data_IF_173450757930
#
_entry.id   IF_173450757930
#
_cell.length_a   1.000
_cell.length_b   1.000
_cell.length_c   1.000
_cell.angle_alpha   90.00
_cell.angle_beta   90.00
_cell.angle_gamma   90.00
#
_symmetry.space_group_name_H-M   'P 1'
#
loop_
_entity.id
_entity.type
_entity.pdbx_description
1 polymer ?
#
# COMPACT_ATOMS: atom_id res chain seq x y z
N UNK A 1 11.94 -6.69 2.82
CA UNK A 1 11.26 -7.79 3.08
C UNK A 1 10.20 -8.55 2.03
N UNK A 2 9.47 -9.46 1.27
CA UNK A 2 9.12 -9.47 0.34
C UNK A 2 7.01 -9.42 1.16
N UNK A 3 6.43 -8.83 0.21
CA UNK A 3 4.94 -8.53 0.35
C UNK A 3 4.15 -9.01 -1.07
N UNK A 4 3.57 -10.21 -1.05
CA UNK A 4 2.77 -10.43 -2.32
C UNK A 4 2.92 -12.26 -2.38
N UNK A 5 3.02 -12.70 -3.70
CA UNK A 5 2.66 -13.67 -4.36
C UNK A 5 3.63 -14.35 -5.67
N UNK A 6 3.89 -15.46 -5.51
CA UNK A 6 4.21 -16.18 -6.84
C UNK A 6 3.60 -17.31 -7.22
N UNK A 7 3.62 -18.57 -8.17
CA UNK A 7 2.85 -19.54 -8.27
C UNK A 7 2.46 -20.31 -7.35
N UNK A 8 3.67 -20.66 -6.07
CA UNK A 8 3.67 -22.10 -4.99
C UNK A 8 3.20 -20.84 -3.96
N UNK A 9 3.80 -20.35 -3.48
CA UNK A 9 3.21 -19.20 -2.42
C UNK A 9 2.94 -17.93 -1.79
N UNK A 10 2.03 -17.72 -1.22
CA UNK A 10 2.00 -16.07 -0.58
C UNK A 10 3.54 -15.65 0.38
N UNK A 11 3.79 -14.58 -0.05
CA UNK A 11 4.64 -13.75 1.30
C UNK A 11 4.28 -12.79 2.12
N UNK A 12 4.00 -12.88 3.47
CA UNK A 12 3.42 -12.22 4.29
C UNK A 12 4.42 -11.80 5.29
N UNK A 13 4.59 -10.55 5.14
CA UNK A 13 5.57 -9.62 6.57
C UNK A 13 5.14 -10.25 7.74
N UNK A 14 5.92 -10.36 8.81
CA UNK A 14 5.82 -10.64 10.10
C UNK A 14 4.80 -10.00 10.88
N UNK A 15 4.70 -8.76 10.32
CA UNK A 15 4.18 -7.41 10.97
C UNK A 15 2.41 -7.52 10.62
N UNK A 16 2.09 -8.15 10.13
CA UNK A 16 0.94 -8.63 9.18
C UNK A 16 0.43 -9.92 9.28
N UNK A 17 1.81 -11.15 10.15
CA UNK A 17 1.18 -12.84 10.30
C UNK A 17 -0.25 -13.31 10.88
N UNK A 18 -0.69 -12.47 12.12
CA UNK A 18 -1.34 -12.38 12.70
C UNK A 18 -3.06 -12.01 12.18
N UNK A 19 -3.25 -11.37 10.84
CA UNK A 19 -4.13 -11.15 10.22
C UNK A 19 -5.13 -12.31 9.92
N UNK A 20 -6.40 -12.03 10.35
CA UNK A 20 -7.21 -13.10 9.03
C UNK A 20 -7.20 -12.90 7.67
N UNK A 21 -7.70 -14.17 7.09
CA UNK A 21 -7.32 -13.93 6.14
C UNK A 21 -7.84 -12.64 4.86
N UNK A 22 -9.34 -12.42 5.26
CA UNK A 22 -9.96 -11.13 4.81
C UNK A 22 -8.92 -9.97 5.17
N UNK A 23 -8.98 -9.53 6.32
CA UNK A 23 -7.75 -8.54 6.84
C UNK A 23 -6.63 -8.42 6.18
N UNK A 24 -5.95 -9.73 5.91
CA UNK A 24 -4.41 -9.73 4.93
C UNK A 24 -4.65 -9.23 3.62
N UNK A 25 -5.41 -9.77 3.02
CA UNK A 25 -6.12 -9.20 1.17
C UNK A 25 -6.83 -8.02 1.49
N UNK A 26 -7.55 -7.28 2.71
CA UNK A 26 -7.55 -6.03 2.47
C UNK A 26 -6.36 -5.06 2.42
N UNK A 27 -5.45 -5.88 3.76
CA UNK A 27 -4.07 -5.02 3.88
C UNK A 27 -2.99 -4.66 2.86
N UNK A 28 -3.38 -6.01 1.60
CA UNK A 28 -2.46 -6.18 0.55
C UNK A 28 -3.33 -5.16 -0.14
N UNK A 29 -3.74 -5.52 -0.80
CA UNK A 29 -4.89 -4.76 -1.65
C UNK A 29 -4.87 -3.13 -1.69
N UNK A 30 -5.17 -2.80 -0.07
CA UNK A 30 -5.02 -0.93 0.16
C UNK A 30 -3.37 -0.61 -0.41
N UNK A 31 -2.41 -1.21 0.50
CA UNK A 31 -1.13 -0.82 -0.12
C UNK A 31 -0.75 -1.28 -1.93
N UNK A 32 -1.29 -2.23 -2.53
CA UNK A 32 -0.91 -2.58 -3.69
C UNK A 32 -1.87 -1.21 -4.73
N UNK A 33 -3.01 -0.48 -4.11
CA UNK A 33 -3.89 0.37 -4.60
C UNK A 33 -3.33 1.86 -4.76
N UNK A 34 -2.33 1.87 -3.65
CA UNK A 34 -1.29 3.01 -2.93
C UNK A 34 -0.10 3.39 -3.69
N UNK A 35 0.62 1.73 -4.55
CA UNK A 35 1.44 1.89 -5.15
C UNK A 35 1.07 1.81 -6.43
N UNK A 36 0.26 1.67 -6.93
CA UNK A 36 0.27 1.39 -8.50
C UNK A 36 -0.70 2.39 -9.09
N UNK A 37 -0.69 2.92 -10.47
CA UNK A 37 -1.26 3.76 -11.24
C UNK A 37 -2.37 3.50 -11.53
N UNK A 38 -3.36 4.59 -11.25
CA UNK A 38 -5.06 4.64 -10.68
C UNK A 38 -5.64 4.03 -11.77
N UNK A 39 -5.04 3.72 -13.25
CA UNK A 39 -5.80 2.68 -14.22
C UNK A 39 -5.47 1.44 -13.79
N UNK A 40 -4.72 0.98 -12.53
CA UNK A 40 -4.36 -0.69 -12.42
C UNK A 40 -4.67 -0.30 -10.57
N UNK A 41 -5.41 0.52 -10.41
CA UNK A 41 -6.24 -0.02 -9.13
C UNK A 41 -7.72 -0.89 -9.34
N UNK A 42 -7.33 -1.56 -8.09
CA UNK A 42 -8.57 -3.04 -7.96
C UNK A 42 -9.81 -2.44 -6.86
N UNK A 43 -11.08 -2.60 -7.23
CA UNK A 43 -12.02 -2.19 -6.11
C UNK A 43 -11.87 -3.12 -4.78
N UNK A 44 -11.96 -2.68 -3.51
CA UNK A 44 -11.59 -3.16 -2.54
C UNK A 44 -12.80 -5.03 -2.61
N UNK A 45 -13.57 -4.54 -2.82
CA UNK A 45 -15.13 -5.63 -3.00
C UNK A 45 -14.29 -6.86 -2.93
N UNK A 46 -13.15 -6.96 -4.37
CA UNK A 46 -12.45 -8.13 -5.04
C UNK A 46 -11.63 -8.93 -3.74
N UNK A 47 -11.07 -8.39 -2.52
CA UNK A 47 -10.36 -8.63 -1.24
C UNK A 47 -10.98 -9.03 -0.26
N UNK A 48 -12.77 -9.15 -0.42
CA UNK A 48 -13.37 -9.44 0.66
C UNK A 48 -13.46 -11.14 0.92
N UNK A 49 -13.58 -11.63 -0.61
CA UNK A 49 -13.81 -13.15 -0.22
C UNK A 49 -13.06 -13.75 -1.48
N UNK A 50 -11.49 -13.34 -1.66
CA UNK A 50 -10.44 -13.78 -2.04
C UNK A 50 -9.80 -15.07 -1.10
N UNK A 51 -9.28 -16.17 -1.95
CA UNK A 51 -8.46 -16.93 -0.71
C UNK A 51 -7.17 -16.89 -0.89
N UNK A 52 -6.78 -16.15 -1.63
CA UNK A 52 -5.32 -15.89 -1.72
C UNK A 52 -5.42 -14.00 -2.29
N UNK A 53 -3.97 -13.33 -2.42
CA UNK A 53 -4.14 -12.25 -3.37
C UNK A 53 -4.14 -12.64 -4.31
N UNK A 54 -3.48 -13.81 -5.45
CA UNK A 54 -3.79 -13.43 -6.89
C UNK A 54 -5.49 -13.78 -7.22
N UNK A 55 -5.59 -14.30 -6.69
CA UNK A 55 -7.38 -14.54 -6.59
C UNK A 55 -8.30 -13.09 -6.78
N UNK A 56 -7.73 -11.90 -6.26
CA UNK A 56 -7.84 -10.93 -6.28
C UNK A 56 -7.82 -10.44 -7.63
N UNK A 57 -6.60 -10.19 -8.26
CA UNK A 57 -6.45 -10.04 -9.33
C UNK A 57 -7.35 -10.76 -10.51
N UNK A 58 -7.30 -11.91 -10.49
CA UNK A 58 -8.10 -12.97 -11.35
C UNK A 58 -9.40 -12.49 -11.13
N UNK A 59 -10.66 -12.86 -10.11
CA UNK A 59 -11.85 -12.21 -10.31
C UNK A 59 -11.90 -10.52 -10.81
N UNK A 60 -10.91 -9.79 -10.67
CA UNK A 60 -10.72 -8.37 -11.61
C UNK A 60 -11.12 -8.67 -12.77
N UNK A 61 -9.72 -9.21 -13.67
CA UNK A 61 -9.41 -9.59 -14.09
C UNK A 61 -10.59 -10.19 -15.50
N UNK A 62 -10.93 -11.33 -15.19
CA UNK A 62 -12.30 -11.70 -15.59
C UNK A 62 -13.82 -11.03 -15.54
N UNK A 63 -13.74 -10.14 -14.66
CA UNK A 63 -15.13 -9.27 -14.87
C UNK A 63 -15.03 -7.96 -15.24
N UNK A 64 -13.57 -7.80 -15.91
CA UNK A 64 -13.12 -6.40 -16.90
C UNK A 64 -13.87 -7.20 -18.72
N UNK A 65 -13.06 -8.42 -18.36
CA UNK A 65 -13.14 -8.96 -19.55
C UNK A 65 -14.88 -9.57 -20.05
N UNK A 66 -15.54 -10.00 -19.01
CA UNK A 66 -17.05 -10.52 -19.45
C UNK A 66 -17.86 -9.29 -19.57
N UNK A 67 -17.48 -8.22 -19.04
CA UNK A 67 -18.41 -6.75 -19.20
C UNK A 67 -18.14 -6.18 -20.75
N UNK A 68 -16.37 -6.39 -20.67
CA UNK A 68 -16.40 -5.86 -21.91
C UNK A 68 -16.70 -7.02 -23.48
N UNK A 69 -16.53 -7.91 -23.42
CA UNK A 69 -17.36 -8.94 -24.03
C UNK A 69 -19.06 -9.36 -24.42
N UNK A 70 -19.59 -8.71 -23.49
CA UNK A 70 -20.97 -8.70 -23.28
C UNK A 70 -20.79 -6.77 -24.13
N UNK A 71 -20.69 -6.15 -23.93
CA UNK A 71 -20.68 -4.75 -24.52
C UNK A 71 -20.16 -4.66 -26.42
N UNK A 72 -19.29 -5.89 -26.73
CA UNK A 72 -18.88 -5.78 -28.11
C UNK A 72 -20.44 -6.33 -28.95
N UNK A 73 -21.12 -6.95 -28.10
CA UNK A 73 -22.71 -7.16 -28.87
C UNK A 73 -23.24 -5.69 -29.30
N UNK A 74 -22.81 -4.87 -28.91
CA UNK A 74 -23.43 -3.83 -29.47
C UNK A 74 -22.57 -2.58 -29.60
N UNK A 75 -22.52 -2.95 -31.34
CA UNK A 75 -21.37 -2.32 -32.01
C UNK A 75 -20.67 -0.70 -31.53
N UNK A 76 -19.76 -0.95 -31.09
CA UNK A 76 -19.17 0.78 -30.78
C UNK A 76 -17.77 1.07 -31.27
N UNK A 77 -17.36 1.63 -32.19
CA UNK A 77 -16.17 2.11 -32.78
C UNK A 77 -15.13 1.72 -32.19
N UNK A 78 -14.19 0.73 -32.45
CA UNK A 78 -13.21 0.50 -32.20
C UNK A 78 -12.28 1.31 -31.62
N UNK A 79 -12.18 2.00 -30.42
CA UNK A 79 -11.30 2.60 -30.08
C UNK A 79 -10.07 2.08 -29.77
N UNK A 80 -8.91 2.68 -30.43
CA UNK A 80 -7.91 2.60 -30.55
C UNK A 80 -7.44 0.84 -30.34
N UNK A 81 -6.77 0.54 -31.55
CA UNK A 81 -6.65 -0.83 -31.45
C UNK A 81 -5.26 -1.17 -31.20
N UNK A 82 -4.98 -1.90 -30.09
CA UNK A 82 -3.49 -1.82 -29.64
C UNK A 82 -3.37 -3.72 -29.84
N UNK A 83 -2.74 -3.89 -30.92
CA UNK A 83 -1.95 -5.35 -30.94
C UNK A 83 -1.69 -6.29 -29.96
N UNK A 84 -0.48 -5.46 -29.12
CA UNK A 84 -0.38 -6.10 -27.36
C UNK A 84 -1.23 -6.20 -26.75
N UNK A 85 -1.91 -5.44 -26.47
CA UNK A 85 -3.29 -5.82 -25.60
C UNK A 85 -4.35 -6.95 -25.84
N UNK A 86 -4.46 -6.97 -27.01
CA UNK A 86 -5.07 -8.27 -27.59
C UNK A 86 -4.44 -9.37 -27.58
N UNK A 87 -3.17 -9.32 -27.88
CA UNK A 87 -2.19 -10.68 -27.58
C UNK A 87 -2.36 -10.72 -26.33
N UNK A 88 -1.79 -10.57 -25.01
CA UNK A 88 -2.45 -10.71 -23.49
C UNK A 88 -3.38 -11.49 -23.03
N UNK A 89 -4.35 -10.44 -24.05
CA UNK A 89 -5.94 -10.70 -23.62
C UNK A 89 -6.38 -12.11 -24.84
N UNK A 90 -5.85 -12.47 -25.64
CA UNK A 90 -5.79 -13.66 -26.97
C UNK A 90 -5.40 -14.90 -25.48
N UNK A 91 -3.85 -14.62 -24.97
CA UNK A 91 -3.25 -15.92 -24.00
C UNK A 91 -3.70 -15.90 -23.26
N UNK A 92 -4.55 -14.81 -22.05
CA UNK A 92 -5.36 -15.29 -21.66
C UNK A 92 -6.62 -16.29 -21.85
N UNK A 93 -7.38 -15.46 -22.42
CA UNK A 93 -8.65 -16.59 -22.55
C UNK A 93 -8.59 -18.10 -23.32
N UNK A 94 -7.42 -18.17 -24.25
CA UNK A 94 -6.89 -19.60 -24.62
C UNK A 94 -5.76 -20.33 -24.00
N UNK A 95 -5.46 -19.42 -22.52
CA UNK A 95 -4.53 -19.99 -21.26
C UNK A 95 -3.11 -21.08 -22.22
N UNK A 96 -2.85 -19.88 -23.28
CA UNK A 96 -1.37 -20.12 -23.93
C UNK A 96 -1.29 -19.16 -23.68
N UNK A 97 0.44 -18.84 -22.92
CA UNK A 97 1.33 -17.58 -22.79
C UNK A 97 2.74 -17.68 -23.32
N UNK A 98 3.01 -19.01 -23.99
CA UNK A 98 4.35 -19.49 -24.55
C UNK A 98 4.82 -18.42 -25.69
N UNK A 99 3.85 -18.24 -26.34
CA UNK A 99 4.55 -16.53 -26.95
C UNK A 99 4.70 -14.90 -26.45
N UNK A 100 4.19 -15.31 -25.17
CA UNK A 100 4.53 -13.74 -24.91
C UNK A 100 5.73 -13.82 -23.71
N UNK A 101 6.48 -14.83 -23.17
CA UNK A 101 7.21 -15.31 -22.07
C UNK A 101 8.46 -13.92 -22.56
N UNK A 102 8.53 -14.03 -23.57
CA UNK A 102 9.26 -13.07 -23.66
C UNK A 102 9.48 -11.12 -24.73
N UNK A 103 8.46 -11.20 -24.06
CA UNK A 103 7.63 -9.79 -24.84
C UNK A 103 7.46 -8.84 -23.69
N UNK A 104 8.34 -7.58 -24.04
CA UNK A 104 8.70 -7.01 -23.50
C UNK A 104 8.35 -5.23 -23.46
N UNK A 105 6.99 -5.32 -24.17
CA UNK A 105 6.16 -4.36 -24.50
C UNK A 105 5.45 -4.15 -23.37
N UNK A 106 4.85 -3.16 -22.90
CA UNK A 106 3.67 -2.65 -21.86
C UNK A 106 3.12 -2.40 -23.04
N UNK A 107 1.27 -2.86 -22.22
CA UNK A 107 0.37 -3.27 -22.71
C UNK A 107 -0.38 -1.64 -22.70
N UNK A 108 -1.62 -1.18 -23.33
CA UNK A 108 -1.48 0.01 -23.38
C UNK A 108 -3.57 -0.29 -22.31
N UNK A 109 -3.59 -1.41 -22.66
CA UNK A 109 -5.07 -1.58 -22.05
C UNK A 109 -4.84 -2.14 -20.34
N UNK A 110 -5.75 -1.39 -19.45
CA UNK A 110 -5.47 -2.05 -18.26
C UNK A 110 -5.16 -3.11 -17.76
N UNK A 111 -6.24 -3.59 -18.72
CA UNK A 111 -6.63 -5.20 -18.44
C UNK A 111 -5.62 -6.26 -19.03
N UNK A 112 -5.10 -5.74 -19.84
CA UNK A 112 -4.17 -6.65 -20.44
C UNK A 112 -2.83 -6.43 -19.54
N UNK A 113 -2.39 -5.31 -18.97
CA UNK A 113 -1.65 -4.84 -17.89
C UNK A 113 -1.46 -5.66 -17.01
N UNK A 114 -2.82 -5.88 -16.17
CA UNK A 114 -2.76 -7.18 -15.40
C UNK A 114 -2.39 -8.43 -15.46
N UNK A 115 -2.91 -8.81 -16.79
CA UNK A 115 -2.70 -10.05 -17.36
C UNK A 115 -0.90 -10.34 -17.10
N UNK A 116 -0.58 -9.38 -17.90
CA UNK A 116 1.04 -9.11 -18.65
C UNK A 116 1.26 -9.64 -16.93
N UNK A 117 1.40 -8.57 -15.69
CA UNK A 117 1.85 -8.55 -14.23
C UNK A 117 1.74 -9.71 -13.82
N UNK A 118 0.24 -10.53 -13.86
CA UNK A 118 0.17 -11.94 -13.27
C UNK A 118 0.76 -13.26 -14.15
N UNK A 119 1.06 -12.99 -15.00
CA UNK A 119 1.72 -14.31 -16.16
C UNK A 119 3.33 -13.82 -16.53
N UNK A 120 3.56 -12.91 -16.84
CA UNK A 120 5.06 -12.76 -17.39
C UNK A 120 6.05 -13.42 -16.37
N UNK A 121 5.80 -12.54 -15.04
CA UNK A 121 6.86 -12.97 -14.18
C UNK A 121 6.98 -13.97 -13.30
N UNK A 122 5.23 -14.75 -13.32
CA UNK A 122 4.49 -15.67 -12.36
C UNK A 122 4.23 -15.05 -10.90
N UNK A 123 4.89 -13.82 -10.62
CA UNK A 123 5.11 -13.51 -9.16
C UNK A 123 4.62 -11.97 -9.32
N UNK A 124 4.32 -11.16 -8.34
CA UNK A 124 3.72 -9.52 -7.67
C UNK A 124 4.33 -9.85 -6.49
N UNK A 125 5.43 -9.09 -6.25
CA UNK A 125 6.21 -9.26 -5.07
C UNK A 125 6.40 -7.58 -5.04
N UNK A 126 6.32 -7.03 -3.68
CA UNK A 126 6.71 -5.28 -3.60
C UNK A 126 7.91 -5.80 -2.28
N UNK A 127 8.36 -4.75 -1.96
CA UNK A 127 9.68 -4.32 -0.88
C UNK A 127 8.00 -3.75 0.40
N UNK A 128 7.68 -4.64 1.13
CA UNK A 128 6.93 -4.16 2.24
C UNK A 128 7.37 -2.95 2.87
N UNK A 129 8.67 -2.58 3.10
CA UNK A 129 8.62 -1.84 3.70
C UNK A 129 8.26 -0.07 2.98
N UNK A 130 8.88 -0.41 1.91
CA UNK A 130 8.16 0.74 0.72
C UNK A 130 7.03 0.57 0.12
N UNK A 131 6.27 -0.76 0.03
CA UNK A 131 4.53 -0.69 0.08
C UNK A 131 3.99 -0.11 1.31
N UNK A 132 4.47 0.02 2.88
CA UNK A 132 4.05 0.56 3.65
C UNK A 132 4.14 1.74 3.99
N UNK A 133 5.28 2.78 3.62
CA UNK A 133 5.52 3.82 3.76
C UNK A 133 4.75 4.75 2.43
N UNK A 134 5.03 4.07 1.53
CA UNK A 134 3.88 4.30 -0.11
C UNK A 134 2.51 4.93 0.79
N UNK A 135 1.95 3.51 1.00
CA UNK A 135 0.58 3.83 1.63
C UNK A 135 0.33 4.86 2.79
N UNK A 136 1.09 5.22 3.67
CA UNK A 136 0.99 5.95 4.73
C UNK A 136 1.07 7.32 4.25
N UNK A 137 1.74 7.68 3.20
CA UNK A 137 1.98 8.93 2.57
C UNK A 137 0.96 9.13 1.91
N UNK A 138 0.46 8.54 0.26
CA UNK A 138 -0.76 8.12 -0.34
C UNK A 138 -2.35 8.73 0.61
N UNK A 139 -2.42 8.42 1.68
CA UNK A 139 -3.84 8.41 2.89
C UNK A 139 -3.39 9.70 3.29
N UNK A 140 -2.05 10.28 3.88
CA UNK A 140 -1.75 11.31 4.21
C UNK A 140 -2.12 12.20 2.92
N UNK A 141 -1.77 12.47 2.08
CA UNK A 141 -2.12 13.03 0.82
C UNK A 141 -3.67 13.24 0.52
N UNK A 142 -4.25 11.98 0.18
CA UNK A 142 -5.74 12.48 -0.23
C UNK A 142 -6.16 12.85 1.16
N UNK A 143 -6.15 12.74 2.53
CA UNK A 143 -6.85 13.54 3.23
C UNK A 143 -5.94 15.10 3.52
N UNK A 144 -5.11 15.41 3.04
CA UNK A 144 -4.73 16.68 3.09
C UNK A 144 -4.31 17.30 1.71
N UNK A 145 -5.24 17.64 0.60
CA UNK A 145 -5.11 18.21 -0.76
C UNK A 145 -4.30 19.39 -0.71
N UNK A 146 -4.62 20.11 0.24
CA UNK A 146 -3.77 21.79 0.12
C UNK A 146 -2.28 21.68 0.54
N UNK A 147 -1.94 20.79 1.23
CA UNK A 147 -0.49 20.97 2.12
C UNK A 147 0.47 20.29 1.27
N UNK A 148 1.42 20.93 1.69
CA UNK A 148 3.31 20.78 1.19
C UNK A 148 4.01 19.00 1.94
N UNK A 149 3.89 18.21 0.82
CA UNK A 149 4.43 17.24 1.42
C UNK A 149 5.93 16.79 0.68
N UNK A 150 6.58 16.28 1.68
CA UNK A 150 8.40 16.01 1.45
C UNK A 150 8.42 14.84 1.95
N UNK A 151 8.16 13.59 0.87
CA UNK A 151 8.50 12.04 1.93
C UNK A 151 9.84 12.04 1.06
N UNK A 152 10.99 11.79 1.92
CA UNK A 152 12.45 11.39 1.73
C UNK A 152 13.08 10.00 2.98
N UNK A 153 13.03 8.70 2.07
CA UNK A 153 12.91 7.62 2.45
C UNK A 153 11.61 7.49 3.31
N UNK A 154 11.90 7.36 4.70
CA UNK A 154 10.82 7.30 5.34
C UNK A 154 10.19 8.14 6.55
N UNK A 155 11.06 9.23 5.71
CA UNK A 155 10.55 10.62 6.55
C UNK A 155 10.03 11.34 5.88
N UNK A 156 8.63 12.16 6.39
CA UNK A 156 7.61 12.74 5.59
C UNK A 156 7.76 13.77 6.51
N UNK A 157 7.94 15.20 5.55
CA UNK A 157 7.88 16.34 6.37
C UNK A 157 6.30 17.16 5.62
N UNK A 158 5.13 17.91 6.37
CA UNK A 158 4.16 18.08 6.10
C UNK A 158 4.34 19.84 6.56
N UNK A 159 4.17 20.59 5.80
CA UNK A 159 4.13 21.97 5.20
C UNK A 159 5.29 22.76 6.39
N UNK A 160 6.48 21.90 6.31
CA UNK A 160 8.22 22.26 6.93
C UNK A 160 8.03 22.40 8.10
N UNK A 161 6.99 21.67 8.98
CA UNK A 161 7.10 22.36 10.77
C UNK A 161 6.03 20.96 11.33
N UNK A 162 5.83 19.92 10.58
CA UNK A 162 5.10 18.48 10.74
C UNK A 162 5.65 17.61 10.39
N UNK A 163 6.42 16.70 11.30
CA UNK A 163 7.02 15.72 11.12
C UNK A 163 6.74 14.13 11.05
N UNK A 164 6.70 12.65 10.05
CA UNK A 164 6.32 11.84 10.19
C UNK A 164 7.57 10.91 10.05
N UNK A 165 7.80 9.57 11.06
CA UNK A 165 9.08 8.79 10.88
C UNK A 165 7.63 7.87 10.75
N UNK A 166 8.18 6.75 9.40
CA UNK A 166 7.70 5.39 9.25
C UNK A 166 8.19 4.32 9.57
N UNK A 167 7.79 3.14 9.83
CA UNK A 167 8.39 1.95 10.24
C UNK A 167 7.27 0.74 9.67
N UNK A 168 7.38 0.29 8.83
CA UNK A 168 7.45 -1.03 8.64
C UNK A 168 7.31 -2.55 9.39
N UNK A 169 7.45 -1.87 10.83
CA UNK A 169 7.48 -3.29 11.84
C UNK A 169 6.70 -3.67 12.71
N UNK A 170 6.66 -4.53 13.36
CA UNK A 170 5.32 -4.46 14.67
C UNK A 170 6.44 -3.70 15.75
N UNK A 171 5.69 -2.96 16.39
CA UNK A 171 5.64 -2.13 17.83
C UNK A 171 4.84 -3.03 18.78
N UNK A 172 5.65 -3.36 19.92
CA UNK A 172 5.11 -4.08 20.95
C UNK A 172 5.27 -2.83 22.13
N UNK A 173 4.44 -1.80 22.96
CA UNK A 173 4.20 -1.36 23.59
C UNK A 173 5.21 -1.28 24.82
N UNK A 174 4.51 -2.65 25.36
CA UNK A 174 5.07 -3.78 26.43
C UNK A 174 6.21 -3.65 26.49
N UNK A 175 7.72 -3.56 25.46
CA UNK A 175 8.96 -3.80 24.96
C UNK A 175 8.94 -2.53 24.79
N UNK A 176 9.81 -1.69 25.68
CA UNK A 176 10.50 0.15 25.40
C UNK A 176 11.55 -0.69 23.95
N UNK A 177 12.48 -1.75 24.00
CA UNK A 177 13.56 -1.89 22.90
C UNK A 177 13.02 -2.06 21.76
N UNK A 178 11.67 -2.03 21.26
CA UNK A 178 11.34 -2.75 20.27
C UNK A 178 11.25 -1.40 19.22
N UNK A 179 11.06 -0.20 20.10
CA UNK A 179 10.97 1.82 19.28
C UNK A 179 11.86 1.75 20.03
N UNK A 180 13.06 1.95 20.70
CA UNK A 180 13.86 3.28 21.47
C UNK A 180 14.86 3.43 20.36
N UNK A 181 15.18 2.66 19.30
CA UNK A 181 15.53 3.47 18.34
C UNK A 181 15.30 4.44 17.85
N UNK A 182 14.09 4.42 17.07
CA UNK A 182 13.05 4.87 16.58
C UNK A 182 12.78 6.46 17.07
N UNK A 183 12.47 6.43 18.17
CA UNK A 183 12.36 7.32 19.46
C UNK A 183 13.86 8.00 19.44
N UNK A 184 14.85 7.53 19.83
CA UNK A 184 16.19 8.39 19.67
C UNK A 184 16.69 8.91 18.27
N UNK A 185 16.21 8.47 17.17
CA UNK A 185 16.28 8.68 16.10
C UNK A 185 15.21 10.40 15.99
N UNK A 186 14.06 10.32 16.16
CA UNK A 186 13.10 11.26 16.72
C UNK A 186 13.51 12.48 17.44
N UNK A 187 14.13 12.05 18.28
CA UNK A 187 14.80 12.96 19.18
C UNK A 187 15.51 13.92 18.97
N UNK A 188 16.58 13.25 18.33
CA UNK A 188 18.06 13.87 17.79
C UNK A 188 17.47 14.71 16.51
N UNK A 189 16.81 14.54 15.93
CA UNK A 189 15.83 15.09 14.98
C UNK A 189 15.58 16.80 15.59
N UNK A 190 14.73 16.07 16.18
CA UNK A 190 14.18 17.60 17.21
C UNK A 190 15.28 18.32 18.21
N UNK A 191 16.32 17.86 17.77
CA UNK A 191 17.11 18.73 18.62
C UNK A 191 18.00 19.78 17.61
N UNK A 192 17.99 19.30 16.12
CA UNK A 192 18.59 19.97 15.08
C UNK A 192 17.68 20.95 14.46
N UNK A 193 16.31 20.31 14.38
CA UNK A 193 15.22 21.27 13.72
C UNK A 193 13.63 21.03 15.11
N UNK A 194 12.90 22.30 15.08
CA UNK A 194 12.03 22.66 15.71
C UNK A 194 10.76 22.02 15.03
N UNK A 195 9.76 21.24 15.53
CA UNK A 195 8.71 20.83 14.67
C UNK A 195 7.83 21.10 15.65
N UNK A 196 6.45 20.80 15.48
CA UNK A 196 5.45 21.19 15.99
C UNK A 196 4.95 20.42 16.25
N UNK A 197 4.85 18.98 15.93
CA UNK A 197 4.29 17.78 16.50
C UNK A 197 5.37 16.89 15.47
N UNK A 198 5.80 15.82 16.52
CA UNK A 198 6.62 14.99 15.47
C UNK A 198 5.54 13.26 15.77
N UNK A 199 5.57 12.48 14.62
CA UNK A 199 4.77 11.12 15.00
C UNK A 199 5.77 10.03 14.11
N UNK A 200 5.58 9.03 14.97
CA UNK A 200 6.40 7.70 14.54
C UNK A 200 5.56 6.32 14.18
N UNK A 201 5.34 6.39 12.85
CA UNK A 201 4.14 5.18 12.70
C UNK A 201 4.76 3.80 12.64
N UNK A 202 4.00 3.04 12.94
CA UNK A 202 4.08 1.47 12.66
C UNK A 202 2.69 0.92 12.37
N UNK A 203 2.66 -0.14 11.76
CA UNK A 203 1.33 -0.93 11.47
C UNK A 203 0.77 -1.15 12.71
N UNK A 204 -0.41 -0.86 12.76
CA UNK A 204 -1.62 -1.30 13.57
C UNK A 204 -1.60 -2.33 14.11
N UNK A 205 -0.87 -3.21 15.36
CA UNK A 205 -1.15 -4.65 15.47
C UNK A 205 -1.80 -5.03 16.79
N UNK A 206 -1.89 -6.30 17.48
CA UNK A 206 -1.91 -6.78 18.63
C UNK A 206 -1.61 -5.97 20.06
N UNK A 207 -0.75 -5.71 19.68
CA UNK A 207 0.62 -5.04 21.42
C UNK A 207 0.23 -3.39 20.76
N UNK A 208 -0.02 -2.95 19.87
CA UNK A 208 -0.23 -1.41 19.35
C UNK A 208 -1.20 -0.69 18.87
N UNK A 209 -2.10 -0.68 19.64
CA UNK A 209 -3.66 -0.04 18.85
C UNK A 209 -4.02 1.11 19.31
N UNK A 210 -3.00 1.95 20.17
CA UNK A 210 -3.87 3.36 20.92
C UNK A 210 -2.31 4.22 20.86
N UNK A 211 -2.27 5.56 20.43
CA UNK A 211 -1.32 6.37 20.08
C UNK A 211 -0.65 6.23 21.83
N UNK A 212 0.43 6.75 21.49
CA UNK A 212 1.20 6.85 22.99
C UNK A 212 2.43 8.14 22.82
N UNK A 213 1.99 9.30 23.89
CA UNK A 213 2.61 10.17 23.54
C UNK A 213 4.09 10.16 24.36
N UNK A 214 5.16 10.15 23.80
CA UNK A 214 6.59 10.16 24.33
C UNK A 214 6.66 11.88 25.30
N UNK A 215 6.39 11.76 26.52
CA UNK A 215 7.00 12.23 27.47
C UNK A 215 8.69 12.56 27.64
N UNK A 216 9.34 13.83 27.02
CA UNK A 216 10.92 13.57 27.25
C UNK A 216 10.69 15.36 27.59
N UNK A 217 11.69 15.44 28.29
CA UNK A 217 12.40 16.55 28.79
C UNK A 217 13.34 17.00 27.83
N UNK A 218 12.94 17.73 26.84
CA UNK A 218 13.87 18.33 25.79
C UNK A 218 13.70 19.62 26.33
N UNK A 219 14.86 20.14 26.61
CA UNK A 219 15.28 21.24 26.79
C UNK A 219 13.57 22.64 26.54
N UNK A 220 13.62 23.44 28.24
CA UNK A 220 12.38 24.34 28.47
C UNK A 220 12.04 25.06 27.25
N UNK A 221 12.91 25.32 25.86
CA UNK A 221 12.75 25.94 24.37
C UNK A 221 11.69 25.12 23.87
N UNK A 222 12.17 23.60 23.54
CA UNK A 222 11.15 22.76 22.82
C UNK A 222 10.08 22.20 22.98
N UNK A 223 9.09 22.67 22.42
CA UNK A 223 7.46 22.15 22.67
C UNK A 223 7.14 21.25 21.59
N UNK A 224 8.03 20.73 20.78
CA UNK A 224 7.38 19.50 19.89
C UNK A 224 7.25 18.05 20.77
N UNK A 225 5.44 18.08 20.02
CA UNK A 225 4.87 16.89 20.56
C UNK A 225 5.28 15.70 19.66
N UNK A 226 5.81 14.85 20.95
CA UNK A 226 6.49 13.70 20.19
C UNK A 226 5.18 12.58 20.45
N UNK A 227 4.55 11.41 19.25
CA UNK A 227 3.73 10.47 19.55
C UNK A 227 4.34 9.26 18.85
N UNK A 228 3.70 8.21 19.42
CA UNK A 228 4.04 6.84 18.67
C UNK A 228 2.79 6.79 17.90
N UNK A 229 2.11 6.21 17.11
CA UNK A 229 0.72 6.14 16.09
C UNK A 229 0.63 4.88 15.74
N UNK A 230 0.01 3.94 15.63
CA UNK A 230 -0.65 2.47 15.27
C UNK A 230 -1.51 3.03 14.10
N UNK A 231 -0.65 2.67 12.84
CA UNK A 231 -1.77 3.61 11.81
C UNK A 231 -2.11 1.68 11.16
N UNK A 232 -3.64 2.48 10.51
CA UNK A 232 -4.50 1.36 10.37
C UNK A 232 -4.68 1.03 8.83
N UNK A 233 -4.31 -0.24 8.24
CA UNK A 233 -4.13 0.11 6.84
C UNK A 233 -5.74 -0.49 6.34
N UNK A 234 -6.65 -1.38 7.52
CA UNK A 234 -7.99 -1.34 6.77
C UNK A 234 -8.87 -0.36 7.08
N UNK A 235 -9.30 0.26 6.53
CA UNK A 235 -10.73 1.16 7.19
C UNK A 235 -11.69 0.49 7.96
N UNK A 236 -11.61 -0.63 8.94
CA UNK A 236 -12.48 -1.34 9.31
C UNK A 236 -12.57 -0.36 10.82
N UNK A 237 -11.83 1.09 10.82
CA UNK A 237 -12.09 1.96 11.93
C UNK A 237 -12.84 2.88 11.55
N UNK A 238 -14.68 3.03 12.04
CA UNK A 238 -15.48 4.15 11.84
C UNK A 238 -14.54 5.23 12.65
N UNK A 239 -13.97 6.18 11.95
CA UNK A 239 -14.18 7.87 12.77
C UNK A 239 -12.53 8.03 13.68
N UNK A 240 -11.76 7.83 13.34
CA UNK A 240 -10.37 8.06 13.96
C UNK A 240 -9.34 8.94 13.66
N UNK A 241 -9.72 9.55 11.99
CA UNK A 241 -8.43 10.60 11.69
C UNK A 241 -8.92 11.67 11.67
N UNK A 242 -10.03 12.36 12.14
CA UNK A 242 -10.29 13.58 12.56
C UNK A 242 -9.35 14.50 13.35
N UNK A 243 -8.22 14.12 13.45
CA UNK A 243 -7.17 15.08 14.73
C UNK A 243 -6.29 15.43 14.17
N UNK A 244 -6.26 15.52 12.45
CA UNK A 244 -4.84 16.54 12.11
C UNK A 244 -5.90 18.12 11.95
N UNK A 245 -6.76 18.28 12.39
CA UNK A 245 -7.25 19.88 12.12
C UNK A 245 -6.61 20.52 13.86
#
# INVERSE_FOLDING_TARGET
MPFGFNFKQEFIPDVFKDLTREDLNLTFLHQYNAFVDEKLVIPIAYAKNARNFRMIFEKRIQDILKFSFLKAKHKSPLKKFCIFSHLWIKAYKYKDFSVLKNVFFTPKMPVARMIQMLYQNEELIFNAREFFINYVYEKIAKQNPKRQLELKDNFLLIDGHFAVLIYAKNCDINQKSNFALEVNQALKMIQNQEFSRFYIIFPKNKNFKRHIEIKHFLSEKNKTMLKLVPYSITNKLKGEIKQCQ
#
